data_IF_180946719891
#
_entry.id   IF_180946719891
#
_cell.length_a   1.000
_cell.length_b   1.000
_cell.length_c   1.000
_cell.angle_alpha   90.00
_cell.angle_beta   90.00
_cell.angle_gamma   90.00
#
_symmetry.space_group_name_H-M   'P 1'
#
loop_
_entity.id
_entity.type
_entity.pdbx_description
1 polymer ?
#
# COMPACT_ATOMS: atom_id res chain seq x y z
N UNK A 1 -30.39 -17.78 -2.82
CA UNK A 1 -29.75 -19.24 -3.30
C UNK A 1 -29.76 -19.75 -4.49
N UNK A 2 -28.91 -19.12 -5.20
CA UNK A 2 -28.51 -19.73 -6.71
C UNK A 2 -27.52 -20.41 -6.53
N UNK A 3 -27.94 -21.89 -6.67
CA UNK A 3 -26.88 -22.94 -5.91
C UNK A 3 -26.44 -23.03 -7.88
N UNK A 4 -24.97 -22.40 -7.82
CA UNK A 4 -24.11 -22.67 -8.99
C UNK A 4 -23.42 -24.39 -9.18
N UNK A 5 -24.21 -24.80 -9.96
CA UNK A 5 -24.27 -26.17 -9.84
C UNK A 5 -22.70 -26.48 -10.44
N UNK A 6 -21.46 -27.26 -9.75
CA UNK A 6 -20.66 -27.08 -10.18
C UNK A 6 -20.46 -27.77 -11.81
N UNK A 7 -19.48 -27.60 -12.65
CA UNK A 7 -19.15 -27.78 -13.58
C UNK A 7 -18.77 -29.48 -13.96
N UNK A 8 -19.25 -29.90 -14.78
CA UNK A 8 -18.58 -31.75 -14.68
C UNK A 8 -17.02 -31.75 -15.04
N UNK A 9 -16.84 -32.52 -14.43
CA UNK A 9 -15.42 -32.57 -14.52
C UNK A 9 -15.06 -32.47 -16.37
N UNK A 10 -13.93 -32.84 -16.81
CA UNK A 10 -13.11 -32.38 -18.30
C UNK A 10 -12.75 -34.10 -18.14
N UNK A 11 -12.94 -34.45 -19.54
CA UNK A 11 -12.74 -36.31 -19.75
C UNK A 11 -11.62 -36.21 -20.26
N UNK A 12 -10.28 -37.08 -19.68
CA UNK A 12 -9.09 -36.90 -19.79
C UNK A 12 -8.97 -37.06 -21.64
N UNK A 13 -9.70 -37.28 -22.38
CA UNK A 13 -9.03 -37.25 -23.60
C UNK A 13 -9.02 -35.61 -24.48
N UNK A 14 -9.66 -34.93 -23.33
CA UNK A 14 -10.28 -33.31 -23.81
C UNK A 14 -8.90 -32.70 -23.08
N UNK A 15 -8.31 -33.22 -21.99
CA UNK A 15 -7.24 -32.84 -21.84
C UNK A 15 -6.17 -33.07 -22.19
N UNK A 16 -5.69 -34.28 -22.94
CA UNK A 16 -4.56 -34.39 -23.86
C UNK A 16 -4.60 -33.56 -24.91
N UNK A 17 -6.03 -33.48 -25.46
CA UNK A 17 -6.12 -32.88 -26.67
C UNK A 17 -5.76 -31.55 -26.24
N UNK A 18 -6.07 -30.72 -25.53
CA UNK A 18 -5.14 -29.28 -24.96
C UNK A 18 -4.02 -29.45 -24.66
N UNK A 19 -3.39 -30.09 -24.35
CA UNK A 19 -1.71 -30.24 -23.87
C UNK A 19 -1.05 -30.70 -25.09
N UNK A 20 -2.03 -31.40 -26.45
CA UNK A 20 -1.19 -31.64 -27.71
C UNK A 20 -1.57 -30.36 -28.20
N UNK A 21 -2.52 -29.20 -28.24
CA UNK A 21 -2.85 -28.21 -28.88
C UNK A 21 -1.64 -27.12 -28.50
N UNK A 22 -1.22 -27.39 -26.89
CA UNK A 22 -0.84 -26.56 -25.93
C UNK A 22 1.08 -26.95 -26.58
N UNK A 23 1.34 -27.83 -27.04
CA UNK A 23 2.61 -28.27 -26.73
C UNK A 23 3.16 -29.39 -25.92
N UNK A 24 2.62 -28.81 -24.48
CA UNK A 24 3.46 -29.20 -23.46
C UNK A 24 2.12 -29.71 -22.55
N UNK A 25 2.23 -30.34 -21.41
CA UNK A 25 1.44 -30.80 -20.30
C UNK A 25 0.91 -29.40 -19.46
N UNK A 26 -0.45 -29.97 -19.15
CA UNK A 26 -0.80 -28.53 -18.10
C UNK A 26 -0.02 -28.55 -16.66
N UNK A 27 0.25 -27.72 -15.80
CA UNK A 27 0.98 -27.95 -14.44
C UNK A 27 0.08 -28.85 -13.85
N UNK A 28 0.29 -29.39 -12.58
CA UNK A 28 -0.24 -31.17 -12.44
C UNK A 28 -1.61 -30.12 -11.15
N UNK A 29 -1.68 -29.31 -10.64
CA UNK A 29 -2.68 -28.32 -10.12
C UNK A 29 -3.91 -27.82 -10.95
N UNK A 30 -3.45 -27.13 -12.13
CA UNK A 30 -4.38 -27.16 -13.22
C UNK A 30 -4.55 -27.77 -13.63
N UNK A 31 -4.23 -28.75 -13.71
CA UNK A 31 -4.75 -29.92 -14.84
C UNK A 31 -5.64 -30.89 -14.15
N UNK A 32 -4.98 -31.25 -12.77
CA UNK A 32 -6.28 -31.90 -11.59
C UNK A 32 -7.18 -31.12 -11.33
N UNK A 33 -7.58 -29.35 -11.22
CA UNK A 33 -8.83 -28.75 -11.19
C UNK A 33 -9.66 -28.96 -12.83
N UNK A 34 -8.80 -29.13 -13.98
CA UNK A 34 -9.90 -29.04 -14.86
C UNK A 34 -10.65 -30.76 -15.00
N UNK A 35 -9.60 -31.68 -14.59
CA UNK A 35 -10.34 -32.88 -14.29
C UNK A 35 -11.57 -33.25 -13.43
N UNK A 36 -11.62 -31.81 -12.26
CA UNK A 36 -12.80 -32.41 -11.30
C UNK A 36 -13.88 -31.56 -11.55
N UNK A 37 -13.14 -30.61 -12.35
CA UNK A 37 -14.70 -29.35 -12.68
C UNK A 37 -14.03 -28.71 -13.54
N UNK A 38 -14.92 -28.88 -14.77
CA UNK A 38 -14.45 -27.79 -15.95
C UNK A 38 -14.66 -25.92 -15.97
N UNK A 39 -13.84 -25.59 -15.84
CA UNK A 39 -13.99 -24.25 -15.40
C UNK A 39 -15.20 -23.99 -13.96
N UNK A 40 -15.60 -22.95 -14.34
CA UNK A 40 -16.45 -22.23 -12.74
C UNK A 40 -16.21 -21.07 -12.67
N UNK A 41 -16.41 -20.52 -11.25
CA UNK A 41 -15.99 -19.46 -10.56
C UNK A 41 -14.87 -19.39 -9.23
N UNK A 42 -14.04 -18.07 -9.08
CA UNK A 42 -13.82 -18.20 -7.65
C UNK A 42 -13.90 -16.97 -7.42
N UNK A 43 -13.61 -15.78 -5.84
CA UNK A 43 -13.62 -15.06 -5.77
C UNK A 43 -12.24 -14.61 -5.89
N UNK A 44 -12.42 -12.96 -6.02
CA UNK A 44 -11.16 -11.90 -6.18
C UNK A 44 -10.86 -11.46 -4.62
N UNK A 45 -10.01 -12.31 -4.22
CA UNK A 45 -9.90 -11.85 -2.90
C UNK A 45 -9.12 -9.94 -2.94
N UNK A 46 -9.29 -9.16 -4.04
CA UNK A 46 -9.07 -7.80 -3.81
C UNK A 46 -10.37 -7.16 -4.10
N UNK A 47 -11.46 -7.35 -4.26
CA UNK A 47 -12.68 -6.78 -4.74
C UNK A 47 -13.72 -7.84 -4.42
N UNK A 48 -14.88 -7.17 -3.37
CA UNK A 48 -15.34 -8.02 -2.81
C UNK A 48 -16.82 -9.22 -3.43
N UNK A 49 -16.90 -8.55 -4.35
CA UNK A 49 -18.26 -8.95 -5.29
C UNK A 49 -17.52 -9.26 -6.81
N UNK A 50 -16.28 -9.50 -6.91
CA UNK A 50 -15.67 -9.91 -8.01
C UNK A 50 -15.22 -11.69 -8.49
N UNK A 51 -15.65 -11.71 -9.41
CA UNK A 51 -15.20 -13.13 -9.21
C UNK A 51 -14.61 -13.58 -10.63
N UNK A 52 -13.50 -14.13 -10.55
CA UNK A 52 -13.09 -14.65 -11.82
C UNK A 52 -13.57 -16.13 -12.18
N UNK A 53 -14.21 -15.83 -13.61
CA UNK A 53 -14.60 -16.91 -14.70
C UNK A 53 -13.34 -17.80 -15.07
N UNK A 54 -12.86 -19.05 -14.21
CA UNK A 54 -12.15 -20.41 -14.92
C UNK A 54 -12.14 -20.57 -16.55
N UNK A 55 -11.56 -20.31 -17.07
CA UNK A 55 -11.74 -20.64 -18.71
C UNK A 55 -11.69 -22.21 -18.60
N UNK A 56 -13.17 -23.01 -19.15
CA UNK A 56 -12.91 -24.67 -19.68
C UNK A 56 -12.23 -25.23 -20.64
N UNK A 57 -12.04 -26.23 -20.55
CA UNK A 57 -11.01 -26.95 -21.43
C UNK A 57 -12.49 -27.49 -22.44
N UNK A 58 -12.46 -27.30 -23.74
CA UNK A 58 -12.79 -27.59 -25.05
C UNK A 58 -13.61 -29.31 -24.51
N UNK A 59 -14.79 -29.70 -24.48
CA UNK A 59 -15.25 -31.17 -24.28
C UNK A 59 -16.27 -31.43 -25.31
N UNK A 60 -15.74 -32.42 -26.47
CA UNK A 60 -16.59 -32.68 -27.38
C UNK A 60 -17.43 -34.17 -27.01
N UNK A 61 -17.63 -34.98 -25.91
CA UNK A 61 -18.26 -35.74 -25.47
C UNK A 61 -19.44 -35.84 -25.74
N UNK A 62 -20.53 -34.51 -25.39
CA UNK A 62 -21.54 -34.58 -26.35
C UNK A 62 -21.85 -32.78 -26.31
N UNK A 63 -23.23 -32.75 -27.61
CA UNK A 63 -23.59 -31.66 -28.14
C UNK A 63 -23.72 -30.28 -26.80
N UNK A 64 -24.20 -30.60 -25.48
CA UNK A 64 -24.23 -30.10 -24.88
C UNK A 64 -22.90 -29.34 -24.16
N UNK A 65 -21.99 -30.20 -24.08
CA UNK A 65 -20.50 -29.96 -23.64
C UNK A 65 -19.90 -29.13 -24.63
N UNK A 66 -20.24 -29.67 -25.72
CA UNK A 66 -19.20 -28.64 -27.21
C UNK A 66 -20.21 -26.92 -27.12
N UNK A 67 -21.23 -27.03 -26.66
CA UNK A 67 -21.82 -25.39 -26.78
C UNK A 67 -21.26 -25.28 -25.21
N UNK A 68 -21.30 -25.67 -24.06
CA UNK A 68 -20.87 -24.88 -22.96
C UNK A 68 -19.38 -24.44 -22.97
N UNK A 69 -18.41 -25.47 -23.43
CA UNK A 69 -16.88 -25.31 -23.70
C UNK A 69 -16.71 -24.69 -24.88
N UNK A 70 -17.40 -23.69 -25.82
CA UNK A 70 -17.09 -23.80 -27.13
C UNK A 70 -16.04 -22.66 -26.60
N UNK A 71 -16.29 -21.60 -25.98
CA UNK A 71 -15.30 -20.20 -25.57
C UNK A 71 -14.67 -21.17 -24.12
N UNK A 72 -13.54 -22.05 -24.74
CA UNK A 72 -12.56 -22.36 -24.40
C UNK A 72 -10.97 -21.52 -23.48
N UNK A 73 -10.21 -22.20 -23.13
CA UNK A 73 -8.73 -21.65 -22.40
C UNK A 73 -8.15 -21.52 -23.93
N UNK A 74 -7.84 -21.87 -24.94
CA UNK A 74 -7.61 -21.76 -26.51
C UNK A 74 -8.33 -20.41 -26.88
N UNK A 75 -9.80 -20.73 -26.68
CA UNK A 75 -10.32 -19.38 -27.72
C UNK A 75 -10.06 -17.96 -26.35
N UNK A 76 -9.99 -17.55 -25.53
CA UNK A 76 -9.89 -16.59 -24.48
C UNK A 76 -8.63 -16.43 -24.56
N UNK A 77 -7.42 -16.99 -24.73
CA UNK A 77 -5.62 -17.27 -24.98
C UNK A 77 -5.70 -16.85 -25.93
N UNK A 78 -6.54 -16.78 -27.69
CA UNK A 78 -6.35 -15.68 -28.62
C UNK A 78 -7.23 -14.59 -28.20
N UNK A 79 -8.12 -14.41 -27.97
CA UNK A 79 -8.82 -13.58 -27.22
C UNK A 79 -7.79 -12.21 -27.08
N UNK A 80 -6.78 -12.63 -25.27
CA UNK A 80 -5.77 -12.23 -24.82
C UNK A 80 -5.19 -11.28 -25.40
N UNK A 81 -4.65 -12.34 -26.68
CA UNK A 81 -3.45 -11.99 -27.64
C UNK A 81 -3.51 -11.28 -28.54
N UNK A 82 -5.09 -10.47 -28.60
CA UNK A 82 -5.24 -9.39 -29.51
C UNK A 82 -4.48 -7.88 -29.36
N UNK A 83 -4.57 -7.80 -27.66
CA UNK A 83 -3.80 -7.06 -26.60
C UNK A 83 -2.30 -6.88 -27.15
N UNK A 84 -1.34 -5.91 -27.62
CA UNK A 84 -0.39 -5.75 -28.19
C UNK A 84 0.44 -6.39 -26.49
N UNK A 85 -0.02 -5.90 -25.70
CA UNK A 85 0.60 -5.92 -24.19
C UNK A 85 0.60 -7.21 -23.57
N UNK A 86 -0.24 -8.19 -24.11
CA UNK A 86 -0.64 -9.38 -23.06
C UNK A 86 0.79 -10.37 -23.76
N UNK A 87 1.48 -11.11 -22.76
CA UNK A 87 2.30 -11.52 -22.91
C UNK A 87 2.60 -12.57 -24.09
N UNK A 88 3.36 -13.10 -25.03
CA UNK A 88 3.27 -13.79 -26.17
C UNK A 88 3.40 -15.13 -25.64
N UNK A 89 3.58 -15.53 -24.70
CA UNK A 89 3.99 -16.68 -23.94
C UNK A 89 3.04 -17.14 -23.00
N UNK A 90 1.79 -16.24 -23.00
CA UNK A 90 0.97 -15.97 -21.74
C UNK A 90 -0.14 -16.99 -22.24
N UNK A 91 -1.08 -18.10 -21.32
CA UNK A 91 -1.60 -18.72 -21.65
C UNK A 91 -3.02 -18.18 -20.71
N UNK A 92 -3.64 -17.54 -21.24
CA UNK A 92 -4.89 -16.93 -20.54
C UNK A 92 -6.22 -18.04 -20.10
N UNK A 93 -5.93 -17.99 -18.51
CA UNK A 93 -6.81 -19.45 -17.70
C UNK A 93 -7.80 -18.71 -16.95
N UNK A 94 -8.02 -17.65 -16.95
CA UNK A 94 -9.52 -17.13 -15.95
C UNK A 94 -8.91 -15.23 -16.37
N UNK A 95 -10.90 -15.27 -16.54
CA UNK A 95 -11.22 -13.87 -16.46
C UNK A 95 -11.93 -13.38 -15.38
N UNK A 96 -12.17 -11.78 -15.53
CA UNK A 96 -13.52 -10.96 -14.04
C UNK A 96 -14.40 -10.87 -15.78
N UNK A 97 -15.48 -10.24 -14.86
CA UNK A 97 -16.78 -10.02 -16.19
C UNK A 97 -16.19 -9.34 -17.44
N UNK A 98 -15.25 -8.28 -16.97
CA UNK A 98 -15.01 -6.96 -18.07
C UNK A 98 -14.21 -7.49 -19.05
N UNK A 99 -13.29 -8.55 -19.33
CA UNK A 99 -12.68 -9.29 -19.87
C UNK A 99 -11.11 -8.25 -20.17
N UNK A 100 -11.43 -6.89 -19.32
CA UNK A 100 -10.28 -6.23 -19.53
C UNK A 100 -8.96 -6.88 -18.34
N UNK A 101 -9.28 -7.60 -17.46
CA UNK A 101 -8.17 -8.57 -16.11
C UNK A 101 -8.44 -9.65 -16.87
N UNK A 102 -7.14 -10.54 -16.61
CA UNK A 102 -7.45 -12.02 -17.19
C UNK A 102 -6.16 -12.49 -16.15
N UNK A 103 -6.19 -13.47 -15.42
CA UNK A 103 -5.21 -14.63 -14.91
C UNK A 103 -4.88 -15.66 -16.40
N UNK A 104 -3.23 -15.01 -15.83
CA UNK A 104 -2.89 -16.19 -17.03
C UNK A 104 -1.32 -17.19 -16.14
N UNK A 105 -1.00 -17.92 -16.96
CA UNK A 105 0.24 -19.03 -16.68
C UNK A 105 0.86 -19.10 -18.39
N UNK A 106 2.41 -19.07 -17.28
CA UNK A 106 3.69 -18.29 -18.69
C UNK A 106 3.89 -19.87 -19.02
N UNK A 107 4.61 -20.15 -20.59
CA UNK A 107 5.21 -21.01 -21.04
C UNK A 107 6.37 -20.72 -21.36
N UNK A 108 7.09 -21.23 -20.41
CA UNK A 108 9.25 -21.13 -20.55
C UNK A 108 9.24 -21.25 -22.10
N UNK A 109 9.74 -20.23 -22.92
CA UNK A 109 10.46 -20.30 -24.53
C UNK A 109 11.54 -21.65 -24.76
N UNK A 110 12.33 -22.01 -23.48
CA UNK A 110 13.46 -22.82 -24.09
C UNK A 110 12.98 -24.27 -23.76
N UNK A 111 12.20 -24.38 -22.52
CA UNK A 111 11.70 -25.89 -22.23
C UNK A 111 10.48 -26.43 -22.36
N UNK A 112 9.61 -25.01 -23.03
CA UNK A 112 8.18 -25.68 -23.16
C UNK A 112 6.82 -25.73 -22.41
N UNK A 113 7.43 -25.94 -21.24
CA UNK A 113 6.61 -26.37 -19.92
C UNK A 113 6.20 -24.95 -19.35
N UNK A 114 4.97 -25.15 -19.38
CA UNK A 114 4.26 -24.42 -18.79
C UNK A 114 4.15 -24.04 -16.99
N UNK A 115 4.17 -23.26 -16.66
CA UNK A 115 4.89 -22.41 -15.13
C UNK A 115 3.47 -22.95 -14.52
N UNK A 116 3.78 -23.03 -13.60
CA UNK A 116 2.50 -23.34 -12.03
C UNK A 116 2.02 -21.74 -11.90
N UNK A 117 3.30 -20.32 -11.53
CA UNK A 117 2.64 -19.15 -11.01
C UNK A 117 1.46 -19.01 -11.86
N UNK A 118 0.64 -18.08 -11.39
CA UNK A 118 -0.53 -17.32 -11.70
C UNK A 118 0.04 -16.06 -11.70
N UNK A 119 0.08 -15.13 -12.70
CA UNK A 119 0.02 -13.69 -13.12
C UNK A 119 -1.25 -13.46 -13.66
N UNK A 120 -1.26 -11.49 -13.06
CA UNK A 120 -2.76 -10.66 -13.52
C UNK A 120 -2.07 -9.88 -14.30
N UNK A 121 -2.82 -9.76 -15.54
CA UNK A 121 -2.71 -8.61 -16.33
C UNK A 121 -4.10 -8.39 -16.15
N UNK A 122 -3.98 -6.65 -16.47
CA UNK A 122 -5.05 -6.02 -15.90
C UNK A 122 -4.74 -4.26 -16.44
N UNK A 123 -5.31 -4.28 -17.40
CA UNK A 123 -5.40 -3.07 -18.68
C UNK A 123 -5.50 -1.84 -18.05
N UNK A 124 -6.40 -1.97 -16.71
CA UNK A 124 -7.37 -0.59 -16.11
C UNK A 124 -5.45 -0.41 -14.83
N UNK A 125 -5.14 -0.97 -14.35
CA UNK A 125 -3.40 -0.59 -13.31
C UNK A 125 -2.02 -0.60 -14.34
N UNK A 126 -2.17 -0.70 -15.88
CA UNK A 126 -0.96 -1.19 -16.66
C UNK A 126 -0.24 -2.35 -15.59
N UNK A 127 -0.87 -3.35 -14.70
CA UNK A 127 0.20 -4.37 -14.64
C UNK A 127 0.14 -5.52 -15.67
N UNK A 128 0.96 -6.09 -16.41
CA UNK A 128 0.81 -6.59 -17.47
C UNK A 128 1.29 -8.23 -17.02
N UNK A 129 2.26 -8.67 -16.12
CA UNK A 129 2.67 -9.66 -15.80
C UNK A 129 2.80 -9.34 -13.90
N UNK A 130 2.17 -9.25 -13.31
CA UNK A 130 1.94 -9.23 -11.63
C UNK A 130 1.41 -10.25 -11.04
N UNK A 131 2.34 -10.98 -10.24
CA UNK A 131 1.73 -11.80 -9.49
C UNK A 131 1.06 -11.73 -9.04
N UNK A 132 0.19 -13.01 -8.70
CA UNK A 132 -1.27 -13.11 -8.58
C UNK A 132 -1.30 -14.65 -7.53
N UNK A 133 -0.75 -15.43 -7.66
CA UNK A 133 -0.79 -16.63 -6.50
C UNK A 133 0.41 -17.74 -7.33
N UNK A 134 1.10 -18.68 -6.31
CA UNK A 134 2.08 -19.51 -6.60
C UNK A 134 1.62 -20.57 -7.44
N UNK A 135 -0.40 -21.02 -7.38
CA UNK A 135 -0.51 -21.99 -8.05
C UNK A 135 -2.21 -21.44 -8.37
N UNK A 136 -2.85 -22.30 -8.79
CA UNK A 136 -4.57 -22.25 -9.05
C UNK A 136 -5.01 -22.41 -7.78
N UNK A 137 -4.42 -23.27 -7.19
CA UNK A 137 -5.03 -23.98 -5.33
C UNK A 137 -5.09 -22.77 -4.85
N UNK A 138 -3.52 -22.34 -4.66
CA UNK A 138 -3.37 -20.77 -3.91
C UNK A 138 -4.05 -20.00 -4.26
N UNK A 139 -4.40 -19.34 -5.53
CA UNK A 139 -5.17 -18.62 -6.47
C UNK A 139 -6.38 -18.72 -5.61
N UNK A 140 -7.33 -19.70 -5.79
CA UNK A 140 -8.36 -19.99 -5.17
C UNK A 140 -8.70 -20.01 -3.79
N UNK A 141 -7.70 -20.27 -2.92
CA UNK A 141 -7.62 -20.33 -1.55
C UNK A 141 -7.29 -19.09 -0.99
N UNK A 142 -7.25 -17.62 -2.06
CA UNK A 142 -6.30 -16.62 -0.54
C UNK A 142 -7.42 -16.10 -0.04
N UNK A 143 -6.91 -15.43 1.05
CA UNK A 143 -8.06 -14.46 2.29
C UNK A 143 -8.28 -13.89 1.43
N UNK A 144 -9.50 -13.08 1.56
CA UNK A 144 -10.07 -12.22 1.33
C UNK A 144 -9.26 -10.71 1.46
N UNK A 145 -8.06 -9.42 0.97
CA UNK A 145 -7.85 -8.63 1.65
C UNK A 145 -8.59 -7.65 1.77
N UNK A 146 -8.74 -7.69 3.40
CA UNK A 146 -10.23 -7.07 3.75
C UNK A 146 -10.06 -5.37 2.90
N UNK A 147 -11.75 -5.60 2.88
CA UNK A 147 -11.75 -4.26 2.25
C UNK A 147 -11.21 -2.73 2.90
N UNK A 148 -11.05 -1.88 2.68
CA UNK A 148 -10.34 -1.05 3.45
C UNK A 148 -11.62 -0.45 4.19
N UNK A 149 -11.82 -0.96 5.58
CA UNK A 149 -12.53 -0.36 6.37
C UNK A 149 -12.90 1.14 6.31
N UNK A 150 -14.55 0.99 5.18
CA UNK A 150 -14.54 2.88 5.33
C UNK A 150 -14.99 3.28 6.89
N UNK A 151 -14.33 4.08 7.26
CA UNK A 151 -13.76 5.08 8.63
C UNK A 151 -15.23 5.30 9.33
N UNK A 152 -15.74 5.61 9.87
CA UNK A 152 -16.83 5.45 10.68
C UNK A 152 -16.98 7.37 10.73
N UNK A 153 -17.52 7.35 9.54
CA UNK A 153 -17.97 8.82 9.01
C UNK A 153 -18.61 9.66 10.53
N UNK A 154 -19.39 9.08 12.02
CA UNK A 154 -19.05 9.77 12.79
C UNK A 154 -18.31 9.75 14.04
N UNK A 155 -17.12 8.95 13.81
CA UNK A 155 -16.37 8.79 14.63
C UNK A 155 -15.12 10.07 14.14
N UNK A 156 -14.97 10.65 15.03
CA UNK A 156 -13.90 12.04 14.65
C UNK A 156 -12.72 11.43 14.87
N UNK A 157 -11.96 12.18 14.02
CA UNK A 157 -10.42 11.52 14.18
C UNK A 157 -9.57 12.91 15.01
N UNK A 158 -8.59 12.25 16.24
CA UNK A 158 -8.40 12.81 17.02
C UNK A 158 -7.56 13.73 16.45
N UNK A 159 -7.37 15.34 17.12
CA UNK A 159 -6.25 15.91 16.93
C UNK A 159 -4.89 15.85 17.52
N UNK A 160 -3.86 15.91 17.12
CA UNK A 160 -2.68 15.89 17.62
C UNK A 160 -2.16 17.44 17.75
N UNK A 161 -1.94 18.25 18.96
CA UNK A 161 -1.68 18.80 19.51
C UNK A 161 -0.17 19.35 18.62
N UNK A 162 0.31 18.63 18.61
CA UNK A 162 2.07 18.79 18.21
C UNK A 162 2.28 18.64 16.67
N UNK A 163 1.17 18.32 15.82
CA UNK A 163 1.30 17.59 14.79
C UNK A 163 0.32 18.28 13.66
N UNK A 164 0.54 18.84 12.74
CA UNK A 164 -0.28 19.54 11.81
C UNK A 164 -1.08 18.68 11.17
N UNK A 165 -0.89 17.80 10.40
CA UNK A 165 -1.77 16.77 9.18
C UNK A 165 -0.65 15.65 9.59
N UNK A 166 -1.14 14.06 10.05
CA UNK A 166 -0.19 13.31 9.97
C UNK A 166 -0.36 12.08 8.63
N UNK A 167 -1.97 12.72 7.86
CA UNK A 167 -2.37 12.24 6.43
C UNK A 167 -1.30 12.80 5.46
N UNK A 168 -1.47 14.14 5.46
CA UNK A 168 -0.56 14.95 4.23
C UNK A 168 0.77 14.64 4.38
N UNK A 169 1.18 14.58 5.89
CA UNK A 169 2.56 13.71 5.69
C UNK A 169 3.13 12.28 5.40
N UNK A 170 2.38 11.60 5.06
CA UNK A 170 1.95 10.02 4.90
C UNK A 170 2.38 9.17 5.83
N UNK A 171 2.35 9.55 7.20
CA UNK A 171 2.91 8.73 8.12
C UNK A 171 1.16 8.31 8.47
N UNK A 172 0.09 8.31 8.39
CA UNK A 172 -0.90 8.03 8.48
C UNK A 172 -2.13 7.87 7.45
N UNK A 173 -2.65 6.56 6.98
CA UNK A 173 -3.53 6.30 5.97
C UNK A 173 -4.65 5.73 6.37
N UNK A 174 -5.55 5.81 5.29
CA UNK A 174 -7.05 4.48 5.01
C UNK A 174 -6.41 3.31 5.27
N UNK A 175 -6.78 2.82 5.95
CA UNK A 175 -6.38 0.74 6.13
C UNK A 175 -7.51 0.19 6.63
N UNK A 176 -7.67 -1.22 6.13
CA UNK A 176 -8.28 -2.37 6.34
C UNK A 176 -7.87 -2.65 7.82
N UNK A 177 -6.47 -2.92 8.04
CA UNK A 177 -5.84 -3.43 9.27
C UNK A 177 -6.36 -3.04 10.54
N UNK A 178 -6.03 -4.17 11.16
CA UNK A 178 -6.15 -3.70 12.64
C UNK A 178 -5.24 -3.48 13.12
N UNK A 179 -5.47 -2.37 14.38
CA UNK A 179 -4.34 -1.95 15.21
C UNK A 179 -4.22 -2.73 16.21
N UNK A 180 -2.87 -3.04 16.41
CA UNK A 180 -1.93 -4.08 17.22
C UNK A 180 -2.26 -3.74 19.15
N UNK A 181 -2.69 -2.48 19.08
CA UNK A 181 -3.13 -1.81 20.37
C UNK A 181 -4.38 -2.28 20.72
N UNK A 182 -5.17 -1.76 20.20
CA UNK A 182 -6.76 -1.94 20.55
C UNK A 182 -7.32 -3.12 19.45
N UNK A 183 -6.66 -3.97 18.84
CA UNK A 183 -7.46 -5.07 17.45
C UNK A 183 -8.54 -4.89 16.69
N UNK A 184 -8.74 -3.25 16.93
CA UNK A 184 -9.86 -2.91 15.95
C UNK A 184 -9.40 -2.16 14.75
N UNK A 185 -9.91 -2.84 13.67
CA UNK A 185 -9.91 -2.07 11.98
C UNK A 185 -10.93 -0.54 11.94
N UNK A 186 -9.88 0.32 12.31
CA UNK A 186 -10.45 1.82 12.56
C UNK A 186 -10.79 2.28 11.18
N UNK A 187 -10.41 1.78 10.01
CA UNK A 187 -10.33 2.82 8.47
C UNK A 187 -9.26 3.33 8.43
N UNK A 188 -8.44 3.32 9.21
CA UNK A 188 -7.26 4.58 9.57
C UNK A 188 -5.72 3.89 10.71
N UNK A 189 -4.64 3.44 9.61
CA UNK A 189 -3.87 3.01 10.44
C UNK A 189 -1.93 4.04 10.12
N UNK A 190 -1.35 3.83 11.29
CA UNK A 190 -0.72 4.99 11.43
C UNK A 190 0.63 4.00 11.05
N UNK A 191 1.58 4.59 10.11
CA UNK A 191 2.50 3.39 9.22
C UNK A 191 4.05 4.17 9.22
N UNK A 192 4.54 4.72 10.50
CA UNK A 192 5.59 5.36 11.11
C UNK A 192 6.09 4.54 12.06
N UNK A 193 7.29 5.43 12.38
CA UNK A 193 8.26 4.97 13.30
C UNK A 193 7.93 4.59 14.88
N UNK A 194 8.32 3.22 15.28
CA UNK A 194 7.80 3.08 17.05
C UNK A 194 8.66 2.40 17.48
N UNK A 195 9.43 2.79 18.38
CA UNK A 195 10.61 2.41 19.03
C UNK A 195 9.86 1.73 20.40
N UNK A 196 9.79 0.15 20.32
CA UNK A 196 9.58 -0.34 21.60
C UNK A 196 10.84 -1.69 20.77
N UNK A 197 10.29 -2.46 22.37
CA UNK A 197 11.63 -3.99 22.14
C UNK A 197 10.94 -4.76 21.18
N UNK A 198 9.74 -4.66 20.55
CA UNK A 198 8.82 -5.73 19.80
C UNK A 198 8.59 -4.93 18.48
N UNK A 199 8.04 -5.42 17.32
CA UNK A 199 7.92 -5.30 16.11
C UNK A 199 6.71 -4.72 15.59
N UNK A 200 5.83 -4.58 16.82
CA UNK A 200 4.63 -3.82 16.45
C UNK A 200 5.03 -2.19 16.10
N UNK A 201 4.33 -1.87 15.11
CA UNK A 201 4.59 -0.37 14.81
C UNK A 201 3.14 0.19 13.98
N UNK A 202 1.79 -0.76 14.18
CA UNK A 202 0.61 -0.14 13.27
C UNK A 202 -0.56 0.16 14.40
N UNK A 203 -0.60 1.02 14.73
CA UNK A 203 -1.72 1.82 15.09
C UNK A 203 -2.33 2.53 14.82
N UNK A 204 -3.89 2.71 15.29
CA UNK A 204 -5.04 3.26 15.00
C UNK A 204 -4.95 4.18 15.27
N UNK A 205 -5.43 6.05 14.85
CA UNK A 205 -5.22 7.38 15.44
C UNK A 205 -5.28 7.63 16.98
N UNK A 206 -6.98 6.86 17.33
CA UNK A 206 -7.13 7.25 18.72
C UNK A 206 -6.31 6.62 19.70
N UNK A 207 -5.64 5.51 19.79
CA UNK A 207 -4.51 4.73 20.20
C UNK A 207 -2.85 5.43 20.71
N UNK A 208 -2.85 6.43 19.57
CA UNK A 208 -1.97 7.21 19.70
C UNK A 208 -2.16 8.25 20.51
N UNK A 209 -2.97 8.90 20.29
CA UNK A 209 -3.34 10.03 20.90
C UNK A 209 -3.82 9.58 22.31
N UNK A 210 -4.49 8.52 22.66
CA UNK A 210 -5.07 8.82 23.71
C UNK A 210 -3.38 7.74 24.89
N UNK A 211 -2.46 7.62 24.34
CA UNK A 211 -1.45 6.95 24.52
C UNK A 211 -1.74 5.39 24.83
N UNK A 212 -2.74 4.89 24.75
CA UNK A 212 -2.55 3.52 25.08
C UNK A 212 -1.71 2.57 24.21
N UNK A 213 -1.26 2.97 23.03
CA UNK A 213 -0.15 2.27 22.44
C UNK A 213 0.84 2.57 23.15
N UNK A 214 2.00 3.63 23.39
CA UNK A 214 2.47 3.61 23.89
C UNK A 214 2.86 2.48 25.08
N UNK A 215 1.66 3.03 26.43
CA UNK A 215 1.79 2.68 27.39
C UNK A 215 1.82 0.92 27.04
N UNK A 216 1.12 0.50 26.34
CA UNK A 216 0.79 -1.34 26.30
C UNK A 216 2.48 -1.82 25.83
N UNK A 217 2.89 -0.86 24.78
CA UNK A 217 4.43 -1.57 24.28
C UNK A 217 5.13 -1.11 24.87
N UNK A 218 4.76 -0.35 26.19
CA UNK A 218 6.15 0.58 26.70
C UNK A 218 7.55 1.12 25.44
N UNK A 219 6.26 2.04 24.78
CA UNK A 219 7.57 2.51 23.54
C UNK A 219 6.90 3.80 23.27
N UNK A 220 7.79 4.86 22.21
CA UNK A 220 7.66 6.10 21.98
C UNK A 220 7.17 6.02 20.60
N UNK A 221 6.64 7.05 20.10
CA UNK A 221 6.73 6.90 18.51
C UNK A 221 7.74 8.01 18.30
N UNK A 222 8.08 8.89 19.16
CA UNK A 222 8.98 9.84 19.06
C UNK A 222 10.46 9.88 20.49
N UNK A 223 11.55 10.16 19.85
CA UNK A 223 12.70 9.71 21.16
C UNK A 223 12.35 11.13 21.97
N UNK A 224 11.93 10.78 23.60
CA UNK A 224 12.13 11.65 23.89
C UNK A 224 13.39 12.56 24.84
N UNK A 225 14.23 11.52 23.84
CA UNK A 225 16.18 12.64 24.49
C UNK A 225 16.36 13.34 23.15
N UNK A 226 15.38 13.47 22.26
CA UNK A 226 15.30 14.66 21.44
C UNK A 226 13.80 15.69 21.28
N UNK A 227 13.58 15.63 22.19
CA UNK A 227 12.08 16.58 22.32
C UNK A 227 13.28 18.00 23.03
N UNK A 228 13.18 19.16 22.01
CA UNK A 228 13.53 20.22 22.61
C UNK A 228 14.92 20.35 21.89
N UNK A 229 15.36 19.48 21.20
CA UNK A 229 16.67 19.49 20.76
C UNK A 229 17.74 18.58 21.08
N UNK A 230 17.67 18.97 22.55
CA UNK A 230 19.00 18.78 23.31
C UNK A 230 19.27 20.62 23.78
N UNK A 231 18.46 21.62 23.24
CA UNK A 231 19.08 23.14 23.80
C UNK A 231 17.61 23.43 24.57
N UNK A 232 16.73 22.79 25.11
CA UNK A 232 15.86 23.49 26.08
C UNK A 232 15.19 22.49 26.47
N UNK A 233 15.56 22.40 27.91
CA UNK A 233 15.00 21.70 28.72
C UNK A 233 13.21 21.55 29.31
N UNK A 234 12.48 20.82 28.42
CA UNK A 234 11.03 21.14 28.56
C UNK A 234 10.16 20.56 29.85
N UNK A 235 8.75 20.80 30.26
CA UNK A 235 8.48 20.29 31.11
C UNK A 235 7.83 18.55 30.64
N UNK A 236 8.42 17.95 31.52
CA UNK A 236 8.16 16.26 31.06
C UNK A 236 6.57 16.06 30.31
N UNK A 237 5.93 16.82 30.78
CA UNK A 237 4.46 16.43 30.41
C UNK A 237 4.70 16.90 28.96
N UNK A 238 5.22 17.47 28.28
CA UNK A 238 5.05 18.23 26.96
C UNK A 238 5.80 16.63 26.44
N UNK A 239 6.83 16.63 26.77
CA UNK A 239 7.87 15.71 26.55
C UNK A 239 7.10 13.88 26.41
N UNK A 240 6.37 13.71 27.41
CA UNK A 240 5.60 12.37 27.41
C UNK A 240 4.56 13.02 26.39
N UNK A 241 3.91 13.94 26.17
CA UNK A 241 3.04 13.93 24.82
C UNK A 241 3.73 13.86 23.72
N UNK A 242 4.06 14.90 23.04
CA UNK A 242 5.31 14.53 21.64
C UNK A 242 5.95 12.89 21.84
N UNK A 243 6.58 12.44 22.69
CA UNK A 243 6.87 10.93 22.46
C UNK A 243 5.78 10.16 22.41
N UNK A 244 4.86 9.86 23.04
CA UNK A 244 4.08 8.62 23.25
C UNK A 244 2.82 9.53 22.65
N UNK A 245 1.94 10.12 22.52
CA UNK A 245 0.94 10.40 21.75
C UNK A 245 0.86 11.33 20.98
N UNK A 246 1.90 11.14 20.39
CA UNK A 246 1.80 12.46 18.76
C UNK A 246 2.99 11.42 18.16
N UNK A 247 2.24 11.32 16.54
CA UNK A 247 2.82 10.41 15.88
C UNK A 247 4.44 11.08 15.70
N UNK A 248 4.69 10.14 15.09
CA UNK A 248 6.63 10.79 14.03
C UNK A 248 6.24 10.78 12.93
N UNK A 249 7.37 11.38 12.33
CA UNK A 249 7.60 11.92 11.12
C UNK A 249 8.63 11.19 10.35
N UNK A 250 8.67 11.16 9.08
CA UNK A 250 10.11 10.55 8.47
C UNK A 250 11.09 11.26 8.37
N UNK A 251 12.45 10.92 8.82
CA UNK A 251 13.39 11.57 8.69
C UNK A 251 14.68 10.99 8.53
N UNK A 252 15.31 11.12 7.87
CA UNK A 252 16.94 10.30 7.24
C UNK A 252 18.06 9.83 8.37
N UNK A 253 18.14 11.19 9.67
CA UNK A 253 18.42 10.35 10.57
C UNK A 253 17.47 10.36 12.09
N UNK A 254 18.02 10.83 13.46
CA UNK A 254 17.05 10.61 14.49
C UNK A 254 16.04 12.28 14.28
N UNK A 255 14.97 11.63 14.27
CA UNK A 255 13.51 12.59 14.43
C UNK A 255 14.28 13.63 16.22
N UNK A 256 14.15 14.82 15.35
CA UNK A 256 14.36 16.03 16.32
C UNK A 256 13.38 17.22 16.72
N UNK A 257 12.68 17.20 17.94
CA UNK A 257 11.39 18.02 17.95
C UNK A 257 12.08 19.36 18.50
N UNK A 258 11.76 20.71 17.57
CA UNK A 258 11.88 21.58 17.69
C UNK A 258 10.79 22.65 19.11
N UNK A 259 11.30 23.26 19.68
CA UNK A 259 11.04 23.54 20.91
C UNK A 259 11.24 25.69 20.81
N UNK A 260 10.05 26.47 21.57
CA UNK A 260 9.58 27.69 21.82
C UNK A 260 9.07 27.77 22.44
N UNK A 261 9.31 28.91 23.60
CA UNK A 261 8.59 29.51 24.39
C UNK A 261 7.99 28.63 25.70
N UNK A 262 9.19 27.81 25.86
CA UNK A 262 9.07 26.85 26.79
C UNK A 262 8.21 25.56 26.47
N UNK A 263 7.55 25.52 25.06
CA UNK A 263 6.38 24.07 24.66
C UNK A 263 7.64 23.75 23.52
N UNK A 264 6.91 22.56 22.93
CA UNK A 264 7.05 22.12 21.72
C UNK A 264 6.54 22.54 20.69
N UNK A 265 6.97 22.42 19.56
CA UNK A 265 6.94 23.34 18.71
C UNK A 265 5.61 22.44 17.79
N UNK A 266 4.64 22.97 17.18
CA UNK A 266 3.54 21.91 15.94
C UNK A 266 4.50 21.77 15.12
N UNK A 267 4.98 20.21 14.38
CA UNK A 267 5.24 19.79 13.33
C UNK A 267 4.11 20.06 12.22
N UNK A 268 4.67 21.12 10.89
CA UNK A 268 3.80 21.63 10.01
C UNK A 268 3.96 20.65 8.92
N UNK A 269 5.25 20.20 8.79
CA UNK A 269 5.30 18.81 7.62
C UNK A 269 6.82 19.26 7.38
N UNK A 270 7.53 18.29 5.99
CA UNK A 270 8.22 19.07 5.41
C UNK A 270 8.52 20.37 4.66
N UNK A 271 9.46 21.19 4.57
CA UNK A 271 9.22 22.50 3.64
C UNK A 271 8.12 22.82 2.30
N UNK A 272 8.46 21.66 1.76
CA UNK A 272 7.30 21.34 0.35
C UNK A 272 5.71 21.12 0.67
N UNK A 273 5.78 20.45 1.82
CA UNK A 273 3.92 20.56 2.37
C UNK A 273 3.70 22.11 3.35
N UNK A 274 4.34 22.82 3.39
CA UNK A 274 3.90 24.42 4.15
C UNK A 274 3.54 25.22 3.32
N UNK A 275 2.64 26.16 3.85
CA UNK A 275 2.17 27.22 3.34
C UNK A 275 3.18 28.18 3.17
N UNK A 276 3.53 28.55 1.52
CA UNK A 276 4.15 29.53 0.87
C UNK A 276 4.06 30.93 1.59
N UNK A 277 2.64 30.88 1.80
CA UNK A 277 2.71 32.54 2.67
C UNK A 277 3.16 32.83 3.99
N UNK A 278 2.93 31.04 4.82
CA UNK A 278 3.27 31.29 5.99
C UNK A 278 4.87 31.39 6.26
N UNK A 279 5.71 30.78 5.06
CA UNK A 279 7.49 31.24 5.05
C UNK A 279 7.64 32.30 4.54
N UNK A 280 6.50 32.72 3.55
CA UNK A 280 7.20 34.38 3.45
C UNK A 280 6.71 35.45 4.63
N UNK A 281 5.90 34.82 5.56
CA UNK A 281 5.92 36.02 7.33
C UNK A 281 6.51 36.27 7.81
N UNK A 282 6.56 37.05 8.62
CA UNK A 282 7.13 37.79 9.65
C UNK A 282 8.18 36.73 10.46
N UNK A 283 7.20 36.11 11.07
CA UNK A 283 7.00 35.06 11.85
C UNK A 283 8.33 33.78 11.45
N UNK A 284 8.32 33.89 10.13
CA UNK A 284 9.36 33.14 9.43
C UNK A 284 11.01 33.37 9.23
N UNK A 285 11.47 34.83 9.56
CA UNK A 285 12.07 35.11 8.89
C UNK A 285 13.56 34.83 9.23
N UNK A 286 13.15 34.80 10.91
CA UNK A 286 14.65 33.71 11.63
C UNK A 286 14.89 32.72 11.37
N UNK A 287 13.75 31.82 11.00
CA UNK A 287 13.85 30.40 10.41
C UNK A 287 14.46 30.43 8.87
N UNK A 288 14.00 31.31 8.41
CA UNK A 288 14.58 31.55 6.97
C UNK A 288 15.81 31.09 6.89
N UNK A 289 16.48 32.46 7.64
CA UNK A 289 17.74 33.23 7.61
C UNK A 289 18.58 31.85 7.98
N UNK A 290 18.35 31.16 9.46
CA UNK A 290 18.68 29.78 9.95
C UNK A 290 19.02 28.75 9.09
N UNK A 291 18.01 28.63 8.62
CA UNK A 291 18.13 27.09 7.18
C UNK A 291 18.61 27.88 6.31
N UNK A 292 19.03 29.08 5.48
CA UNK A 292 19.98 28.93 4.55
C UNK A 292 21.59 29.54 4.98
N UNK A 293 21.70 29.84 6.21
CA UNK A 293 22.82 29.62 6.88
C UNK A 293 23.39 28.27 6.84
N UNK A 294 22.12 27.27 7.12
CA UNK A 294 22.60 25.42 7.65
C UNK A 294 23.03 24.77 6.53
N UNK A 295 21.79 25.19 5.53
CA UNK A 295 22.23 24.43 3.96
C UNK A 295 22.56 25.08 3.29
N UNK A 296 23.89 26.33 3.29
CA UNK A 296 24.74 26.53 2.80
C UNK A 296 24.23 27.63 0.97
N UNK A 297 22.79 27.54 1.66
CA UNK A 297 22.36 28.37 0.38
C UNK A 297 21.95 30.44 0.40
N UNK A 298 21.68 30.97 -0.06
CA UNK A 298 21.50 32.71 -0.54
C UNK A 298 20.27 32.82 -0.01
N UNK A 299 19.55 33.71 0.34
CA UNK A 299 18.10 34.23 0.69
C UNK A 299 17.53 34.09 -0.14
N UNK A 300 18.06 34.20 -1.15
CA UNK A 300 17.13 34.60 -3.13
C UNK A 300 17.17 33.57 -3.31
N UNK A 301 17.96 33.46 -4.41
CA UNK A 301 17.97 32.38 -5.09
C UNK A 301 17.72 30.78 -5.10
N UNK A 302 18.56 30.51 -3.90
CA UNK A 302 18.89 29.52 -2.90
C UNK A 302 17.66 28.69 -2.31
N UNK A 303 16.67 29.86 -1.47
CA UNK A 303 15.66 29.61 -0.87
C UNK A 303 14.63 29.59 -1.90
N UNK A 304 14.63 30.24 -2.81
CA UNK A 304 13.37 29.36 -4.01
C UNK A 304 13.52 28.20 -4.25
N UNK A 305 15.10 27.89 -4.84
CA UNK A 305 15.13 26.68 -5.37
C UNK A 305 14.82 25.15 -4.24
N UNK A 306 15.28 25.58 -2.91
CA UNK A 306 14.80 24.58 -1.61
C UNK A 306 13.18 24.95 -1.64
N UNK A 307 12.23 26.27 -2.46
CA UNK A 307 10.97 25.71 -2.27
C UNK A 307 10.44 25.37 -3.35
N UNK A 308 10.62 25.15 -4.57
CA UNK A 308 10.73 24.58 -5.57
C UNK A 308 11.41 22.79 -6.15
N UNK A 309 12.06 22.46 -5.03
CA UNK A 309 12.86 21.61 -5.37
C UNK A 309 12.10 20.27 -4.35
N UNK A 310 11.69 19.31 -4.59
CA UNK A 310 11.37 18.30 -3.71
C UNK A 310 12.34 17.46 -2.69
N UNK A 311 12.66 17.49 -1.50
CA UNK A 311 13.10 16.91 -0.32
C UNK A 311 14.26 15.52 -1.49
N UNK A 312 13.11 14.61 -1.85
CA UNK A 312 14.02 13.41 -2.68
C UNK A 312 15.19 13.75 -3.97
N UNK A 313 15.00 14.83 -4.03
CA UNK A 313 15.25 15.22 -5.20
C UNK A 313 17.14 16.21 -4.77
N UNK A 314 16.98 16.11 -3.28
CA UNK A 314 17.94 16.96 -3.03
C UNK A 314 19.04 15.88 -1.80
N UNK A 315 20.27 16.58 -1.29
CA UNK A 315 20.77 15.88 -0.49
C UNK A 315 20.25 16.09 1.19
N UNK A 316 19.43 16.17 1.12
CA UNK A 316 18.99 16.76 2.61
C UNK A 316 17.21 17.04 2.70
N UNK A 317 17.32 17.34 4.07
CA UNK A 317 15.06 17.46 3.93
C UNK A 317 14.92 18.69 4.64
N UNK A 318 14.23 19.99 5.13
CA UNK A 318 13.78 20.57 6.61
C UNK A 318 12.52 20.38 6.33
N UNK A 319 12.90 20.37 7.90
CA UNK A 319 11.27 20.44 8.51
C UNK A 319 11.24 21.38 9.60
N UNK A 320 9.66 21.95 9.08
CA UNK A 320 9.12 22.77 9.69
C UNK A 320 7.98 22.75 11.18
N UNK A 321 8.30 23.53 12.36
CA UNK A 321 8.06 23.78 13.02
C UNK A 321 6.88 25.36 13.37
N UNK A 322 5.95 25.01 14.20
CA UNK A 322 5.31 26.59 14.13
C UNK A 322 4.79 26.33 15.92
N UNK A 323 5.27 27.56 16.77
CA UNK A 323 4.99 27.25 18.31
C UNK A 323 4.08 27.94 18.31
N UNK A 324 3.32 27.53 18.90
CA UNK A 324 2.06 27.33 19.63
C UNK A 324 1.84 29.05 20.35
N UNK A 325 2.29 29.70 20.72
CA UNK A 325 2.03 30.27 21.72
C UNK A 325 2.34 31.92 21.10
N UNK A 326 3.50 31.91 19.94
CA UNK A 326 3.58 33.37 19.15
C UNK A 326 3.41 33.07 18.00
N UNK A 327 3.50 32.05 16.96
CA UNK A 327 3.24 31.72 15.93
C UNK A 327 4.78 31.74 14.96
N UNK A 328 5.81 32.04 16.06
CA UNK A 328 7.33 32.16 14.79
C UNK A 328 7.45 30.67 14.77
N UNK A 329 7.62 30.43 13.36
CA UNK A 329 8.76 28.89 13.09
C UNK A 329 9.82 29.13 13.18
N UNK A 330 10.11 27.70 13.15
CA UNK A 330 11.25 27.12 13.43
C UNK A 330 11.71 25.56 12.86
N UNK A 331 12.68 25.10 12.70
CA UNK A 331 13.06 23.66 12.66
C UNK A 331 14.01 23.90 12.31
N UNK A 332 14.79 22.46 11.29
CA UNK A 332 15.65 22.03 11.45
C UNK A 332 16.37 21.19 9.56
N UNK A 333 17.54 21.50 9.64
CA UNK A 333 18.27 20.42 8.46
C UNK A 333 18.34 19.23 8.16
N UNK A 334 17.62 18.43 7.91
CA UNK A 334 18.40 16.96 8.01
C UNK A 334 19.27 16.51 6.55
N UNK A 335 20.35 16.13 6.87
CA UNK A 335 21.23 15.63 5.89
C UNK A 335 21.56 14.07 5.40
N UNK A 336 21.35 13.87 4.20
CA UNK A 336 21.59 12.51 4.30
C UNK A 336 23.30 11.80 4.39
#
# INVERSE_FOLDING_TARGET
MNRHTQPPPTPESALRALEEKLGAALPPILRNRYATSNGGSFGDPRKRDAEWQLHPVFDSSDRKQMKRTAEDVLHYTRLALQDARFPRDGISIAHDYSMYRQLFVRRDPASGNIADDILLFDVHTGEWSAPYAGDLQAAIDQARVPEAVQPDPARALPVFRYYADPFESGVMRTSGETCQCCGQATGYIYDGSFYAIGDESHFCPWCIADGSAAAKFDGEFNDAAGVGMGEVELPMRVIEEVSQRTPSFFSWQQERWWAHCNDAGRFLGEIEHVDRALLASEPAADFVRETCDDAHLDAGEGWQWLLDTPSRERSFAVFVFGCLHCGKLGGYVDLS
#
